data_IF_941223571497
#
_entry.id   IF_941223571497
#
_cell.length_a   1.000
_cell.length_b   1.000
_cell.length_c   1.000
_cell.angle_alpha   90.00
_cell.angle_beta   90.00
_cell.angle_gamma   90.00
#
_symmetry.space_group_name_H-M   'P 1'
#
loop_
_entity.id
_entity.type
_entity.pdbx_description
1 polymer ?
#
# COMPACT_ATOMS: atom_id res chain seq x y z
N UNK A 1 5.32 10.41 -19.87
CA UNK A 1 6.09 9.25 -19.48
C UNK A 1 7.03 9.32 -19.52
N UNK A 2 8.16 9.40 -20.44
CA UNK A 2 9.34 10.03 -20.97
C UNK A 2 10.14 11.06 -19.87
N UNK A 3 9.42 12.08 -19.85
CA UNK A 3 9.85 13.04 -18.72
C UNK A 3 10.27 12.68 -17.45
N UNK A 4 9.11 11.62 -17.27
CA UNK A 4 8.90 11.36 -15.70
C UNK A 4 10.24 10.47 -15.81
N UNK A 5 10.41 9.68 -16.22
CA UNK A 5 11.21 8.38 -16.47
C UNK A 5 12.97 9.32 -16.78
N UNK A 6 12.92 10.32 -17.26
CA UNK A 6 14.22 10.95 -17.44
C UNK A 6 14.51 11.71 -16.00
N UNK A 7 13.41 12.57 -14.99
CA UNK A 7 13.15 12.81 -13.94
C UNK A 7 13.86 11.48 -12.98
N UNK A 8 13.21 10.56 -13.04
CA UNK A 8 13.49 8.86 -12.33
C UNK A 8 15.06 8.75 -12.59
N UNK A 9 15.99 8.80 -13.79
CA UNK A 9 17.51 8.72 -13.95
C UNK A 9 18.16 10.07 -13.35
N UNK A 10 17.56 11.33 -13.09
CA UNK A 10 18.41 12.13 -12.62
C UNK A 10 18.24 12.51 -11.44
N UNK A 11 17.50 11.63 -10.27
CA UNK A 11 17.62 11.01 -9.07
C UNK A 11 18.18 9.61 -8.96
N UNK A 12 18.42 8.92 -10.01
CA UNK A 12 18.97 7.74 -9.44
C UNK A 12 20.54 8.28 -9.57
N UNK A 13 21.03 9.74 -10.51
CA UNK A 13 22.57 9.88 -10.64
C UNK A 13 22.64 10.95 -9.38
N UNK A 14 21.79 11.56 -8.92
CA UNK A 14 21.96 12.67 -7.78
C UNK A 14 22.55 11.91 -6.88
N UNK A 15 21.44 10.55 -6.59
CA UNK A 15 21.62 9.42 -5.09
C UNK A 15 23.09 9.30 -5.47
N UNK A 16 23.88 8.27 -6.15
CA UNK A 16 25.22 8.72 -7.06
C UNK A 16 26.58 8.92 -6.45
N UNK A 17 25.91 10.50 -6.91
CA UNK A 17 26.77 11.27 -6.38
C UNK A 17 26.83 11.85 -4.68
N UNK A 18 25.68 11.82 -4.45
CA UNK A 18 25.52 12.30 -3.00
C UNK A 18 26.54 11.26 -2.03
N UNK A 19 26.58 9.73 -2.27
CA UNK A 19 27.11 9.16 -1.64
C UNK A 19 28.82 9.30 -1.66
N UNK A 20 29.66 9.72 -3.06
CA UNK A 20 30.76 10.22 -2.81
C UNK A 20 31.33 10.80 -1.10
N UNK A 21 30.09 11.83 -0.93
CA UNK A 21 30.76 13.21 -0.20
C UNK A 21 30.19 12.26 1.03
N UNK A 22 29.72 11.29 1.91
CA UNK A 22 29.74 10.99 3.14
C UNK A 22 31.14 10.34 3.74
N UNK A 23 31.76 10.71 4.80
CA UNK A 23 32.26 10.11 5.74
C UNK A 23 31.61 8.87 6.82
N UNK A 24 32.10 7.79 6.70
CA UNK A 24 31.54 6.29 7.54
C UNK A 24 31.01 6.70 9.00
N UNK A 25 29.85 6.07 8.81
CA UNK A 25 28.76 6.25 10.12
C UNK A 25 28.66 4.72 10.84
N UNK A 26 28.43 4.36 11.85
CA UNK A 26 28.31 3.37 12.07
C UNK A 26 27.06 2.43 11.95
N UNK A 27 26.03 3.38 11.31
CA UNK A 27 24.36 2.65 11.24
C UNK A 27 25.21 2.10 9.12
N UNK A 28 26.07 3.07 8.39
CA UNK A 28 27.12 2.07 7.25
C UNK A 28 27.14 0.73 7.99
N UNK A 29 28.13 0.55 8.42
CA UNK A 29 29.07 -0.69 8.79
C UNK A 29 27.97 -1.92 9.15
N UNK A 30 26.89 -1.87 9.50
CA UNK A 30 25.44 -2.48 9.73
C UNK A 30 24.84 -2.99 8.59
N UNK A 31 24.99 -2.08 7.84
CA UNK A 31 24.13 -1.56 6.24
C UNK A 31 24.68 -2.53 5.67
N UNK A 32 26.55 -2.05 5.28
CA UNK A 32 27.23 -2.93 4.19
C UNK A 32 27.61 -4.32 4.88
N UNK A 33 27.45 -4.85 6.18
CA UNK A 33 26.97 -6.28 6.21
C UNK A 33 25.99 -6.94 5.91
N UNK A 34 24.68 -6.31 6.13
CA UNK A 34 23.79 -6.97 5.66
C UNK A 34 23.90 -7.01 3.85
N UNK A 35 24.28 -6.17 3.29
CA UNK A 35 24.41 -5.74 1.73
C UNK A 35 25.24 -7.33 1.81
N UNK A 36 26.58 -7.32 2.11
CA UNK A 36 27.38 -8.24 2.15
C UNK A 36 27.09 -10.09 1.99
N UNK A 37 25.97 -10.19 3.17
CA UNK A 37 25.23 -11.24 3.13
C UNK A 37 23.93 -11.07 2.21
N UNK A 38 23.77 -10.60 1.92
CA UNK A 38 22.74 -10.60 0.46
C UNK A 38 23.25 -11.76 -0.83
N UNK A 39 23.99 -11.72 -1.16
CA UNK A 39 24.77 -12.59 -2.39
C UNK A 39 24.88 -14.09 -2.12
N UNK A 40 24.18 -14.30 -0.29
CA UNK A 40 24.09 -15.92 -0.18
C UNK A 40 23.22 -16.51 -0.50
N UNK A 41 22.67 -17.72 -0.94
CA UNK A 41 21.45 -18.50 -0.88
C UNK A 41 20.42 -18.12 0.61
N UNK A 42 19.48 -18.19 0.94
CA UNK A 42 18.46 -18.16 2.30
C UNK A 42 18.82 -19.74 2.54
N UNK A 43 19.11 -19.16 3.88
CA UNK A 43 18.63 -20.75 5.12
C UNK A 43 18.09 -21.05 5.31
N UNK A 44 18.10 -22.43 5.11
CA UNK A 44 17.05 -23.05 5.74
C UNK A 44 15.79 -22.92 6.59
N UNK A 45 16.38 -22.04 7.69
CA UNK A 45 15.76 -21.23 8.59
C UNK A 45 14.92 -20.23 7.92
N UNK A 46 15.38 -19.43 7.15
CA UNK A 46 14.61 -18.30 6.49
C UNK A 46 13.34 -18.77 6.00
N UNK A 47 13.79 -20.02 4.87
CA UNK A 47 12.53 -20.07 3.96
C UNK A 47 11.39 -21.32 5.52
N UNK A 48 11.42 -21.60 6.24
CA UNK A 48 10.87 -22.04 7.14
C UNK A 48 10.13 -21.29 8.20
N UNK A 49 10.59 -19.76 8.31
CA UNK A 49 10.07 -18.58 8.26
C UNK A 49 8.75 -17.95 7.42
N UNK A 50 9.33 -18.26 6.31
CA UNK A 50 8.80 -18.20 4.72
C UNK A 50 7.38 -18.67 4.80
N UNK A 51 8.20 -20.03 5.25
CA UNK A 51 6.45 -21.00 5.27
C UNK A 51 5.62 -20.88 5.76
N UNK A 52 6.05 -20.36 7.43
CA UNK A 52 5.47 -20.37 8.50
C UNK A 52 4.38 -19.20 8.54
N UNK A 53 5.06 -17.72 7.83
CA UNK A 53 4.53 -16.52 7.39
C UNK A 53 3.13 -17.01 5.99
N UNK A 54 3.25 -18.12 5.31
CA UNK A 54 1.95 -18.06 4.70
C UNK A 54 0.61 -18.35 5.08
N UNK A 55 -0.44 -17.82 4.23
CA UNK A 55 -1.66 -18.00 4.71
C UNK A 55 -2.38 -19.16 4.08
N UNK A 56 -3.08 -19.72 4.86
CA UNK A 56 -3.27 -20.94 4.96
C UNK A 56 -4.87 -21.31 4.43
N UNK A 57 -5.42 -19.86 3.65
CA UNK A 57 -6.64 -19.61 3.17
C UNK A 57 -6.28 -19.36 1.41
N UNK A 58 -4.94 -19.44 1.43
CA UNK A 58 -4.77 -18.23 -0.23
C UNK A 58 -4.87 -19.41 -0.77
N UNK A 59 -5.27 -19.44 -2.44
CA UNK A 59 -5.60 -20.63 -3.52
C UNK A 59 -3.75 -21.22 -3.62
N UNK A 60 -3.71 -21.91 -3.61
CA UNK A 60 -2.80 -22.99 -4.69
C UNK A 60 -2.17 -22.46 -5.95
N UNK A 61 -1.12 -22.55 -6.22
CA UNK A 61 -0.63 -22.25 -7.85
C UNK A 61 -1.45 -23.55 -8.61
N UNK A 62 -0.18 -23.77 -10.07
CA UNK A 62 -0.98 -24.10 -11.21
C UNK A 62 -0.16 -25.85 -10.44
N UNK A 63 0.74 -25.80 -9.84
CA UNK A 63 1.23 -27.14 -8.93
C UNK A 63 0.37 -27.96 -7.95
N UNK A 64 -1.32 -26.86 -7.22
CA UNK A 64 -1.68 -27.51 -6.67
C UNK A 64 -1.35 -27.85 -5.37
N UNK A 65 -0.37 -26.96 -4.69
CA UNK A 65 0.50 -27.41 -3.73
C UNK A 65 0.02 -25.83 -2.55
N UNK A 66 -0.74 -26.23 -2.01
CA UNK A 66 -1.31 -25.35 -0.64
C UNK A 66 -0.45 -25.02 0.13
N UNK A 67 -0.39 -24.03 0.51
CA UNK A 67 0.25 -23.55 1.96
C UNK A 67 0.17 -24.50 3.24
N UNK A 68 -1.34 -24.48 3.58
CA UNK A 68 -1.03 -25.91 4.47
C UNK A 68 -0.17 -27.44 4.38
N UNK A 69 -0.28 -27.79 3.10
CA UNK A 69 0.62 -28.75 2.70
C UNK A 69 2.12 -28.32 2.90
N UNK A 70 2.51 -27.51 2.22
CA UNK A 70 3.64 -26.57 2.64
C UNK A 70 4.38 -26.84 4.62
N UNK A 71 3.42 -26.28 4.97
CA UNK A 71 3.18 -26.43 6.52
C UNK A 71 3.36 -27.48 7.13
N UNK A 72 2.41 -28.31 7.00
CA UNK A 72 2.61 -29.86 7.32
C UNK A 72 3.59 -30.58 7.21
N UNK A 73 4.83 -30.32 6.60
CA UNK A 73 6.07 -31.27 6.88
C UNK A 73 7.70 -30.65 6.66
N UNK A 74 8.08 -30.89 7.68
CA UNK A 74 9.77 -30.56 7.07
C UNK A 74 10.39 -30.55 6.11
N UNK A 75 9.73 -32.03 5.35
CA UNK A 75 10.56 -32.72 4.59
C UNK A 75 10.22 -31.81 2.97
N UNK A 76 8.76 -31.21 3.09
CA UNK A 76 8.54 -30.40 2.45
C UNK A 76 9.52 -29.15 2.06
N UNK A 77 9.75 -28.42 3.42
CA UNK A 77 10.95 -27.16 3.72
C UNK A 77 12.72 -27.68 2.93
N UNK A 78 12.76 -28.98 3.12
CA UNK A 78 14.03 -29.64 2.75
C UNK A 78 14.16 -29.49 1.60
N UNK A 79 13.05 -29.94 1.03
CA UNK A 79 12.91 -29.91 -0.57
C UNK A 79 12.80 -28.27 -1.43
N UNK A 80 12.42 -27.58 -1.07
CA UNK A 80 12.03 -26.40 -1.08
C UNK A 80 13.32 -25.45 -1.00
N UNK A 81 14.28 -25.91 -0.04
CA UNK A 81 15.54 -25.27 0.55
C UNK A 81 16.65 -25.42 -0.55
N UNK A 82 16.52 -26.48 -0.62
CA UNK A 82 17.23 -27.71 -2.31
C UNK A 82 17.04 -27.07 -3.02
N UNK A 83 15.86 -26.65 -4.04
CA UNK A 83 15.15 -25.89 -5.35
C UNK A 83 15.96 -25.11 -4.87
N UNK A 84 15.27 -23.82 -3.92
CA UNK A 84 15.78 -22.14 -4.09
C UNK A 84 17.66 -22.06 -4.28
N UNK A 85 18.07 -23.26 -3.16
CA UNK A 85 19.21 -23.09 -3.24
C UNK A 85 20.03 -23.43 -5.06
N UNK A 86 19.17 -23.63 -5.71
CA UNK A 86 20.25 -24.59 -6.78
C UNK A 86 19.52 -23.44 -7.40
N UNK A 87 18.47 -22.62 -7.76
CA UNK A 87 18.49 -21.52 -8.32
C UNK A 87 18.63 -20.39 -8.08
N UNK A 88 19.09 -19.90 -6.91
CA UNK A 88 20.18 -19.74 -6.58
C UNK A 88 21.13 -18.97 -7.22
N UNK A 89 21.86 -20.56 -7.04
CA UNK A 89 23.18 -20.41 -7.66
C UNK A 89 22.85 -20.28 -9.22
N UNK A 90 22.14 -21.43 -9.89
CA UNK A 90 22.30 -20.94 -11.50
C UNK A 90 22.06 -20.34 -12.34
N UNK A 91 20.81 -19.66 -11.58
CA UNK A 91 20.28 -18.35 -12.46
C UNK A 91 19.14 -18.09 -12.74
N UNK A 92 18.47 -19.61 -12.98
CA UNK A 92 17.28 -20.00 -13.80
C UNK A 92 16.06 -20.45 -12.59
N UNK A 93 15.12 -19.80 -12.24
CA UNK A 93 14.09 -20.23 -12.30
C UNK A 93 13.09 -21.09 -12.74
N UNK A 94 12.55 -22.28 -12.33
CA UNK A 94 11.94 -23.15 -13.13
C UNK A 94 10.73 -22.28 -14.24
N UNK A 95 10.26 -22.94 -14.92
CA UNK A 95 9.23 -22.29 -16.02
C UNK A 95 7.77 -22.15 -15.24
N UNK A 96 7.55 -23.21 -14.53
CA UNK A 96 6.57 -23.05 -13.83
C UNK A 96 6.10 -21.82 -12.63
N UNK A 97 7.38 -21.68 -12.73
CA UNK A 97 7.45 -20.61 -11.26
C UNK A 97 6.84 -18.87 -12.48
N UNK A 98 7.41 -19.10 -13.69
CA UNK A 98 7.14 -18.10 -14.61
C UNK A 98 5.62 -18.04 -15.16
N UNK A 99 5.14 -18.70 -14.62
CA UNK A 99 3.33 -19.34 -15.37
C UNK A 99 2.36 -18.47 -14.31
N UNK A 100 1.35 -17.81 -14.70
CA UNK A 100 0.16 -17.61 -13.62
C UNK A 100 -0.75 -17.87 -14.20
N UNK A 101 -1.92 -18.19 -13.38
CA UNK A 101 -3.34 -18.05 -13.66
C UNK A 101 -3.97 -16.96 -13.69
N UNK A 102 -4.81 -16.18 -14.34
CA UNK A 102 -5.28 -15.06 -14.27
C UNK A 102 -7.09 -16.06 -14.20
N UNK A 103 -7.32 -15.61 -12.70
CA UNK A 103 -9.02 -16.03 -12.26
C UNK A 103 -9.61 -14.42 -12.27
N UNK A 104 -10.66 -14.11 -13.27
CA UNK A 104 -11.38 -13.40 -13.53
C UNK A 104 -12.42 -13.09 -11.80
N UNK A 105 -11.95 -12.51 -11.02
CA UNK A 105 -12.83 -12.17 -9.79
C UNK A 105 -14.10 -11.30 -10.75
N UNK A 106 -15.35 -11.53 -10.95
CA UNK A 106 -16.69 -10.67 -11.25
C UNK A 106 -16.73 -10.18 -10.19
N UNK A 107 -15.93 -8.72 -10.12
CA UNK A 107 -16.35 -7.69 -8.51
C UNK A 107 -18.17 -6.87 -9.69
N UNK A 108 -19.24 -7.65 -9.26
CA UNK A 108 -20.20 -7.53 -9.45
C UNK A 108 -20.78 -5.95 -8.94
N UNK A 109 -21.53 -5.02 -9.25
CA UNK A 109 -22.15 -3.65 -9.07
C UNK A 109 -22.49 -3.74 -7.57
N UNK A 110 -21.88 -3.75 -6.66
CA UNK A 110 -22.48 -3.75 -5.44
C UNK A 110 -21.09 -3.47 -3.83
N UNK A 111 -21.66 -3.42 -3.01
CA UNK A 111 -21.03 -2.34 -2.18
C UNK A 111 -19.83 -2.57 -1.49
N UNK A 112 -18.90 -2.16 -2.46
CA UNK A 112 -17.23 -2.21 -1.73
C UNK A 112 -16.84 -1.91 0.05
N UNK A 113 -16.89 -3.67 0.08
CA UNK A 113 -16.13 -3.49 1.74
C UNK A 113 -14.84 -4.02 1.37
N UNK A 114 -13.70 -3.22 1.31
CA UNK A 114 -12.49 -4.01 1.76
C UNK A 114 -11.60 -2.93 1.20
N UNK A 115 -10.86 -1.88 1.83
CA UNK A 115 -10.12 -1.42 2.59
C UNK A 115 -8.19 -2.08 2.07
N UNK A 116 -7.80 -0.61 2.21
CA UNK A 116 -6.28 -0.72 3.07
C UNK A 116 -5.27 0.22 2.52
N UNK A 117 -4.70 0.62 3.59
CA UNK A 117 -3.52 1.72 3.70
C UNK A 117 -2.21 0.93 2.95
N UNK A 118 -2.03 0.08 1.87
CA UNK A 118 -1.60 -1.07 2.14
C UNK A 118 -0.04 -1.20 1.88
N UNK A 119 0.29 -2.72 2.78
CA UNK A 119 1.70 -3.08 2.94
C UNK A 119 2.74 -2.88 3.53
N UNK A 120 3.03 -1.86 4.91
CA UNK A 120 3.85 -1.21 5.64
C UNK A 120 2.94 -1.63 7.38
N UNK A 121 4.28 -2.42 7.89
CA UNK A 121 3.70 -2.77 9.05
C UNK A 121 3.56 -1.48 10.25
N UNK A 122 2.68 -1.46 10.98
CA UNK A 122 2.44 -0.12 11.86
C UNK A 122 2.30 1.11 11.24
N UNK A 123 1.57 1.48 9.49
CA UNK A 123 1.29 2.67 8.92
C UNK A 123 -0.51 2.30 8.76
N UNK A 124 -1.45 2.65 8.98
CA UNK A 124 -3.07 2.82 9.01
C UNK A 124 -3.88 3.90 7.95
N UNK A 125 -4.78 3.49 7.70
CA UNK A 125 -5.81 4.53 6.89
C UNK A 125 -5.93 5.24 7.88
N UNK A 126 -6.26 5.44 8.75
CA UNK A 126 -6.48 6.65 9.71
C UNK A 126 -5.59 7.40 10.10
N UNK A 127 -4.06 7.05 10.12
CA UNK A 127 -2.78 7.74 10.67
C UNK A 127 -2.76 8.87 8.72
N UNK A 128 -3.01 8.44 7.45
CA UNK A 128 -2.80 9.05 6.22
C UNK A 128 -4.35 10.16 6.13
N UNK A 129 -5.06 9.78 6.55
CA UNK A 129 -6.56 11.25 6.66
C UNK A 129 -6.40 11.44 7.51
N UNK A 130 -6.51 11.05 8.81
CA UNK A 130 -6.11 12.28 10.31
C UNK A 130 -4.70 13.06 9.41
N UNK A 131 -3.45 12.77 9.38
CA UNK A 131 -2.41 13.85 8.50
C UNK A 131 -3.01 14.32 7.27
N UNK A 132 -4.05 14.06 6.69
CA UNK A 132 -4.53 15.42 5.70
C UNK A 132 -5.45 16.38 6.71
N UNK A 133 -6.61 16.00 7.36
CA UNK A 133 -7.34 16.61 8.06
C UNK A 133 -6.05 17.44 9.18
N UNK A 134 -5.37 17.32 9.32
CA UNK A 134 -4.15 18.72 10.31
C UNK A 134 -3.84 19.02 9.34
N UNK A 135 -2.91 19.23 8.26
CA UNK A 135 -2.81 19.92 7.21
C UNK A 135 -3.93 20.88 6.62
N UNK A 136 -5.18 20.74 6.04
CA UNK A 136 -6.64 21.14 6.21
C UNK A 136 -6.73 21.92 6.97
N UNK A 137 -6.71 21.56 8.22
CA UNK A 137 -7.04 22.77 9.61
C UNK A 137 -6.14 23.69 9.71
N UNK A 138 -4.75 23.31 9.46
CA UNK A 138 -4.07 24.43 10.03
C UNK A 138 -3.78 25.36 8.43
N UNK A 139 -3.90 25.09 7.57
CA UNK A 139 -4.10 26.02 6.55
C UNK A 139 -5.27 26.68 6.76
N UNK A 140 -6.14 26.60 7.16
CA UNK A 140 -7.24 27.12 7.53
C UNK A 140 -7.15 28.19 8.37
N UNK A 141 -6.29 27.45 9.55
CA UNK A 141 -5.73 28.38 10.56
C UNK A 141 -5.27 29.64 10.45
N UNK A 142 -4.12 29.53 9.65
CA UNK A 142 -2.89 30.28 9.34
C UNK A 142 -3.47 31.17 8.20
N UNK A 143 -4.79 31.13 7.28
CA UNK A 143 -5.34 31.63 6.20
C UNK A 143 -4.43 31.42 5.14
N UNK A 144 -4.00 30.11 5.03
CA UNK A 144 -2.78 29.44 3.70
C UNK A 144 -3.87 28.83 2.59
N UNK A 145 -3.50 29.57 1.42
CA UNK A 145 -4.38 28.61 0.57
C UNK A 145 -3.47 27.74 -0.12
N UNK A 146 -4.60 26.24 -0.03
CA UNK A 146 -3.94 25.41 -0.43
C UNK A 146 -4.61 24.83 -1.60
N UNK A 147 -4.04 23.93 -2.32
CA UNK A 147 -3.90 23.23 -3.60
C UNK A 147 -4.28 21.94 -3.75
N UNK A 148 -5.12 20.40 -3.31
CA UNK A 148 -4.95 19.27 -3.23
C UNK A 148 -5.05 18.45 -5.04
N UNK A 149 -4.01 17.63 -4.75
CA UNK A 149 -4.22 17.22 -6.17
C UNK A 149 -4.63 15.67 -5.83
N UNK A 150 -5.18 15.02 -6.13
CA UNK A 150 -5.29 13.29 -6.35
C UNK A 150 -5.24 12.75 -7.61
N UNK A 151 -4.01 11.83 -7.58
CA UNK A 151 -3.17 11.59 -8.94
C UNK A 151 -4.00 9.52 -8.25
N UNK A 152 -4.62 9.14 -9.42
CA UNK A 152 -5.38 7.74 -9.29
C UNK A 152 -4.19 7.39 -10.40
N UNK A 153 -3.70 5.97 -10.01
CA UNK A 153 -2.59 5.17 -10.90
C UNK A 153 -3.26 4.22 -11.24
N UNK A 154 -3.86 4.44 -12.70
CA UNK A 154 -4.61 2.91 -13.31
C UNK A 154 -3.60 1.75 -13.70
N UNK A 155 -3.88 0.69 -13.04
CA UNK A 155 -3.11 -0.43 -13.22
C UNK A 155 -1.90 -0.43 -12.94
N UNK A 156 -1.61 -0.10 -11.33
CA UNK A 156 -0.19 0.85 -10.99
C UNK A 156 0.64 -0.56 -10.65
N UNK A 157 0.00 -1.83 -10.47
CA UNK A 157 1.27 -2.65 -10.04
C UNK A 157 1.71 -3.51 -12.00
N UNK A 158 0.81 -3.67 -13.04
CA UNK A 158 0.81 -4.09 -14.12
C UNK A 158 1.41 -3.19 -15.24
N UNK A 159 1.50 -1.70 -14.99
CA UNK A 159 2.15 -0.66 -15.82
C UNK A 159 3.31 -0.43 -15.20
N UNK A 160 4.15 -1.04 -14.26
CA UNK A 160 5.58 -0.77 -13.79
C UNK A 160 6.20 -1.06 -15.12
N UNK A 161 7.26 -0.34 -15.87
CA UNK A 161 8.14 -1.39 -16.84
C UNK A 161 9.48 -1.13 -15.99
N UNK A 162 9.63 -2.37 -16.17
CA UNK A 162 10.58 -3.94 -15.52
C UNK A 162 11.90 -2.75 -15.60
N UNK A 163 12.29 -2.50 -16.58
CA UNK A 163 13.83 -2.18 -17.03
C UNK A 163 13.91 -0.82 -16.11
N UNK A 164 13.39 0.32 -15.93
CA UNK A 164 13.47 1.38 -15.05
C UNK A 164 13.13 0.66 -13.63
N UNK A 165 12.32 -0.66 -13.42
CA UNK A 165 12.46 -1.14 -11.97
C UNK A 165 13.85 -1.45 -11.30
N UNK A 166 14.38 -2.29 -12.25
CA UNK A 166 16.46 -2.91 -11.92
C UNK A 166 16.58 -1.65 -12.20
N UNK A 167 16.40 -0.93 -12.93
CA UNK A 167 17.55 0.61 -12.62
C UNK A 167 17.27 1.34 -10.92
N UNK A 168 15.98 1.17 -10.89
CA UNK A 168 15.88 1.69 -9.52
C UNK A 168 16.60 1.12 -8.47
N UNK A 169 16.39 -0.69 -8.38
CA UNK A 169 17.23 -1.58 -7.34
C UNK A 169 18.18 -1.39 -7.19
N UNK A 170 19.13 -1.01 -8.69
CA UNK A 170 20.66 -0.87 -8.60
C UNK A 170 21.03 0.57 -7.44
N UNK A 171 20.02 1.13 -8.23
CA UNK A 171 20.06 3.09 -7.32
C UNK A 171 19.51 3.05 -5.71
N UNK A 172 19.29 2.14 -5.28
CA UNK A 172 18.85 1.53 -4.22
C UNK A 172 20.34 0.47 -3.02
N UNK A 173 20.98 0.03 -4.15
CA UNK A 173 22.49 -0.74 -3.63
C UNK A 173 21.63 -1.93 -3.45
N UNK A 174 20.56 -2.86 -3.97
CA UNK A 174 20.64 -3.94 -3.46
C UNK A 174 21.20 -4.27 -4.26
N UNK A 175 21.92 -5.62 -3.70
CA UNK A 175 22.66 -7.03 -4.17
C UNK A 175 22.55 -7.01 -6.01
N UNK A 176 23.49 -7.35 -6.42
CA UNK A 176 23.51 -7.72 -8.02
C UNK A 176 22.68 -8.90 -8.23
N UNK A 177 23.04 -9.94 -7.19
CA UNK A 177 22.31 -11.24 -7.30
C UNK A 177 21.35 -11.41 -7.38
N UNK A 178 20.94 -10.54 -6.45
CA UNK A 178 19.78 -10.62 -6.07
C UNK A 178 18.38 -9.98 -7.03
N UNK A 179 19.52 -8.52 -7.45
CA UNK A 179 18.95 -8.20 -8.90
C UNK A 179 18.46 -9.47 -10.00
N UNK A 180 19.40 -10.14 -9.92
CA UNK A 180 19.24 -10.79 -10.78
C UNK A 180 18.38 -11.51 -10.92
N UNK A 181 18.14 -12.39 -9.41
CA UNK A 181 17.13 -13.55 -9.49
C UNK A 181 15.70 -12.88 -9.80
N UNK A 182 15.68 -11.48 -9.67
CA UNK A 182 14.21 -11.07 -9.52
C UNK A 182 13.80 -10.78 -10.71
N UNK A 183 15.09 -10.18 -11.87
CA UNK A 183 14.79 -10.16 -13.12
C UNK A 183 14.94 -11.36 -13.74
N UNK A 184 15.13 -12.64 -13.14
CA UNK A 184 14.88 -14.08 -14.30
C UNK A 184 13.71 -13.93 -13.73
N UNK A 185 12.85 -14.28 -12.34
CA UNK A 185 11.75 -14.18 -11.84
C UNK A 185 10.83 -13.40 -13.14
N UNK A 186 10.97 -12.49 -13.49
CA UNK A 186 10.27 -11.77 -14.13
C UNK A 186 10.18 -11.61 -15.95
N UNK A 187 11.67 -12.42 -15.87
CA UNK A 187 11.81 -12.54 -17.16
C UNK A 187 11.08 -13.79 -18.32
N UNK A 188 10.50 -13.51 -19.32
CA UNK A 188 9.67 -14.82 -19.85
C UNK A 188 8.47 -14.92 -19.24
N UNK A 189 7.58 -14.15 -18.73
CA UNK A 189 6.64 -14.59 -17.60
C UNK A 189 5.43 -14.52 -18.72
N UNK A 190 4.37 -15.80 -18.60
CA UNK A 190 3.18 -15.74 -19.48
C UNK A 190 1.95 -16.31 -18.21
N UNK A 191 0.57 -15.58 -19.13
CA UNK A 191 -0.45 -15.63 -17.93
C UNK A 191 -1.42 -16.72 -19.39
N UNK A 192 -2.08 -17.24 -18.84
CA UNK A 192 -4.10 -17.43 -19.27
C UNK A 192 -4.93 -17.02 -18.04
N UNK A 193 -5.75 -16.79 -18.90
CA UNK A 193 -7.37 -16.36 -18.37
C UNK A 193 -8.17 -17.40 -18.03
N UNK A 194 -8.34 -18.25 -16.92
CA UNK A 194 -9.59 -18.89 -16.54
C UNK A 194 -11.01 -18.52 -16.54
N UNK A 195 -11.19 -18.78 -17.02
CA UNK A 195 -13.15 -18.68 -17.55
C UNK A 195 -14.22 -19.81 -16.86
N UNK A 196 -15.19 -19.67 -16.94
CA UNK A 196 -15.96 -20.32 -16.09
C UNK A 196 -16.13 -21.96 -17.30
N UNK A 197 -15.76 -21.43 -18.61
CA UNK A 197 -15.55 -22.32 -20.19
C UNK A 197 -14.49 -23.15 -20.00
N UNK A 198 -13.54 -22.73 -19.58
CA UNK A 198 -12.03 -23.16 -20.41
C UNK A 198 -11.35 -22.32 -19.86
N UNK A 199 -9.72 -22.50 -20.55
CA UNK A 199 -8.24 -21.50 -20.49
C UNK A 199 -8.19 -20.63 -21.74
N UNK A 200 -7.87 -19.61 -21.49
CA UNK A 200 -7.54 -18.98 -22.43
C UNK A 200 -6.27 -19.48 -22.96
N UNK A 201 -5.19 -18.84 -24.35
CA UNK A 201 -4.61 -19.19 -25.07
C UNK A 201 -3.81 -18.31 -23.51
N UNK A 202 -2.05 -19.08 -23.88
CA UNK A 202 -0.88 -17.79 -22.99
C UNK A 202 -0.94 -17.15 -23.84
N UNK A 203 -0.70 -16.02 -23.03
CA UNK A 203 0.23 -14.62 -23.41
C UNK A 203 1.70 -14.11 -22.91
N UNK A 204 2.22 -13.51 -23.27
CA UNK A 204 3.30 -13.06 -22.61
C UNK A 204 3.24 -11.24 -21.84
N UNK A 205 3.44 -11.57 -20.78
CA UNK A 205 3.75 -10.60 -19.72
C UNK A 205 5.16 -9.70 -20.18
N UNK A 206 4.92 -8.61 -20.48
CA UNK A 206 6.08 -7.60 -20.42
C UNK A 206 6.34 -6.70 -19.51
N UNK A 207 5.46 -6.23 -18.63
CA UNK A 207 5.42 -4.94 -18.00
C UNK A 207 4.70 -5.60 -16.61
N UNK A 208 5.12 -5.01 -15.05
CA UNK A 208 4.76 -4.87 -14.01
C UNK A 208 5.08 -6.44 -13.56
N UNK A 209 4.91 -5.94 -12.20
CA UNK A 209 5.35 -7.00 -11.33
C UNK A 209 4.11 -7.62 -10.96
N UNK A 210 3.94 -9.10 -10.52
CA UNK A 210 2.93 -9.67 -10.54
C UNK A 210 2.01 -9.74 -9.17
N UNK A 211 0.58 -9.81 -9.89
CA UNK A 211 -0.27 -9.33 -8.74
C UNK A 211 -0.79 -10.62 -7.82
N UNK A 212 -1.04 -10.61 -6.29
CA UNK A 212 -0.62 -11.70 -5.45
C UNK A 212 0.54 -12.09 -5.15
N UNK A 213 1.98 -12.06 -5.69
CA UNK A 213 2.90 -12.46 -5.37
C UNK A 213 3.36 -11.27 -4.34
N UNK A 214 4.09 -11.88 -3.21
CA UNK A 214 4.43 -11.51 -1.59
C UNK A 214 5.31 -10.16 -2.02
N UNK A 215 5.83 -10.22 -2.75
CA UNK A 215 7.05 -9.26 -3.24
C UNK A 215 6.95 -8.37 -3.53
N UNK A 216 5.18 -8.51 -4.52
CA UNK A 216 5.30 -7.16 -5.37
C UNK A 216 5.04 -5.86 -4.94
N UNK A 217 4.35 -5.78 -3.37
CA UNK A 217 3.92 -4.57 -2.79
C UNK A 217 5.11 -3.64 -2.44
N UNK A 218 6.54 -4.74 -2.17
CA UNK A 218 7.51 -4.00 -1.86
C UNK A 218 8.66 -3.72 -2.95
N UNK A 219 8.51 -4.07 -4.11
CA UNK A 219 9.03 -3.88 -5.11
C UNK A 219 8.02 -2.39 -5.99
N UNK A 220 6.74 -2.45 -6.10
CA UNK A 220 5.51 -1.57 -6.19
C UNK A 220 6.37 0.11 -5.26
N UNK A 221 6.83 0.05 -3.72
CA UNK A 221 6.74 1.39 -3.13
C UNK A 221 7.91 1.49 -3.30
N UNK A 222 9.32 0.97 -3.69
CA UNK A 222 10.57 0.90 -4.30
C UNK A 222 10.55 2.11 -5.32
N UNK A 223 9.90 1.33 -6.12
CA UNK A 223 9.53 2.13 -7.34
C UNK A 223 9.07 3.53 -7.29
N UNK A 224 7.99 3.38 -6.84
CA UNK A 224 6.81 4.84 -6.75
C UNK A 224 7.85 5.59 -5.47
N UNK A 225 8.53 5.41 -4.62
CA UNK A 225 9.34 6.40 -4.19
C UNK A 225 10.35 7.09 -4.54
N UNK A 226 11.04 6.24 -5.70
CA UNK A 226 11.80 7.08 -6.78
C UNK A 226 11.06 7.94 -7.84
N UNK A 227 9.58 7.80 -7.96
CA UNK A 227 9.25 8.16 -9.27
C UNK A 227 8.55 9.80 -8.25
N UNK A 228 8.38 9.37 -6.98
CA UNK A 228 7.77 10.90 -5.70
C UNK A 228 8.91 11.69 -5.87
N UNK A 229 9.75 11.22 -5.66
CA UNK A 229 10.97 12.40 -5.12
C UNK A 229 11.18 13.03 -6.44
N UNK A 230 11.15 11.86 -7.48
CA UNK A 230 11.53 12.38 -9.49
C UNK A 230 10.77 13.80 -9.22
N UNK A 231 9.62 13.46 -9.08
CA UNK A 231 8.41 14.68 -8.86
C UNK A 231 8.56 15.97 -8.33
N UNK A 232 9.29 15.30 -6.87
CA UNK A 232 9.23 16.51 -6.15
C UNK A 232 10.64 17.55 -6.27
N UNK A 233 11.87 16.58 -6.75
CA UNK A 233 13.15 17.40 -7.67
C UNK A 233 12.56 18.61 -8.25
N UNK A 234 11.74 17.86 -9.41
CA UNK A 234 11.29 18.43 -10.39
C UNK A 234 10.25 20.01 -9.87
N UNK A 235 9.68 19.98 -9.25
CA UNK A 235 8.68 21.31 -8.19
C UNK A 235 9.69 22.28 -8.45
N UNK A 236 9.42 23.61 -8.15
CA UNK A 236 9.54 24.69 -7.64
C UNK A 236 10.31 24.72 -5.82
N UNK A 237 11.40 25.01 -5.99
CA UNK A 237 11.27 25.77 -4.43
C UNK A 237 10.23 26.22 -4.09
N UNK A 238 9.84 26.20 -2.44
CA UNK A 238 8.31 26.27 -2.11
C UNK A 238 7.25 26.13 -2.40
N UNK A 239 6.98 25.10 -3.28
CA UNK A 239 6.14 24.41 -3.66
C UNK A 239 5.73 23.28 -2.36
N UNK A 240 4.63 23.52 -1.47
CA UNK A 240 4.26 23.05 -0.17
C UNK A 240 3.45 23.54 0.89
N UNK A 241 3.00 22.93 1.84
CA UNK A 241 2.36 23.68 2.93
C UNK A 241 3.87 23.45 4.50
N UNK A 242 4.06 24.72 4.57
CA UNK A 242 5.60 25.33 6.06
C UNK A 242 4.04 24.83 6.94
N UNK A 243 4.97 23.99 7.47
CA UNK A 243 4.53 23.16 9.15
C UNK A 243 5.42 23.91 9.80
N UNK A 244 5.36 25.12 10.79
CA UNK A 244 5.92 25.40 12.20
C UNK A 244 5.99 24.56 13.29
N UNK A 245 6.94 23.74 14.19
CA UNK A 245 7.02 22.80 15.16
C UNK A 245 7.78 22.58 16.13
N UNK A 246 7.56 22.77 17.30
CA UNK A 246 8.58 23.00 18.44
C UNK A 246 9.12 21.60 18.66
N UNK A 247 10.33 21.69 18.88
CA UNK A 247 11.85 20.31 19.03
C UNK A 247 11.39 19.43 20.40
N UNK A 248 10.19 19.43 20.97
CA UNK A 248 9.87 19.16 22.22
C UNK A 248 8.47 17.94 22.49
N UNK A 249 8.05 17.66 20.77
CA UNK A 249 7.38 16.97 20.53
C UNK A 249 5.58 17.80 20.57
N UNK A 250 5.67 19.21 20.99
CA UNK A 250 4.74 19.92 20.87
C UNK A 250 4.36 20.50 19.71
N UNK A 251 3.10 19.99 19.06
CA UNK A 251 2.80 20.37 17.50
C UNK A 251 2.26 21.57 17.98
N UNK A 252 2.68 22.90 17.22
CA UNK A 252 1.42 24.13 17.43
C UNK A 252 0.98 24.97 18.47
N UNK A 253 2.27 24.98 19.65
CA UNK A 253 2.36 26.13 20.73
C UNK A 253 2.42 27.39 20.55
N UNK A 254 1.98 28.41 20.13
CA UNK A 254 1.93 30.27 20.01
C UNK A 254 2.62 30.76 21.40
N UNK A 255 2.52 30.10 22.89
CA UNK A 255 2.62 30.57 23.96
C UNK A 255 4.69 30.60 24.01
N UNK A 256 5.01 29.76 23.61
CA UNK A 256 6.80 29.03 23.40
C UNK A 256 7.15 30.11 22.95
N UNK A 257 7.56 31.30 22.91
CA UNK A 257 8.80 32.45 21.93
C UNK A 257 9.93 31.38 22.31
N UNK A 258 10.17 30.81 20.98
CA UNK A 258 11.53 30.18 20.90
C UNK A 258 11.70 28.88 20.03
N UNK A 259 12.43 29.23 19.09
CA UNK A 259 13.04 28.43 17.68
C UNK A 259 12.18 27.53 16.93
N UNK A 260 11.01 28.00 16.17
CA UNK A 260 10.27 27.29 15.63
C UNK A 260 11.09 26.51 14.05
N UNK A 261 11.28 24.70 14.26
CA UNK A 261 11.52 24.51 13.27
C UNK A 261 10.48 24.01 12.21
N UNK A 262 10.79 24.55 10.73
CA UNK A 262 10.31 24.44 10.16
C UNK A 262 10.13 23.33 8.90
N UNK A 263 9.27 22.59 8.18
CA UNK A 263 8.90 21.82 7.63
C UNK A 263 7.75 21.72 6.57
N UNK A 264 8.27 21.83 5.62
CA UNK A 264 7.65 21.52 4.29
C UNK A 264 7.02 20.54 3.92
N UNK A 265 5.71 20.66 3.91
CA UNK A 265 4.17 18.99 3.27
C UNK A 265 4.31 19.18 1.94
N UNK A 266 4.78 18.27 1.24
CA UNK A 266 4.80 18.71 -0.53
C UNK A 266 4.14 17.45 -0.94
N UNK A 267 3.84 16.46 -0.16
CA UNK A 267 3.29 15.12 -0.82
C UNK A 267 2.65 14.50 0.47
N UNK A 268 1.57 13.92 0.34
CA UNK A 268 0.91 12.91 1.28
C UNK A 268 0.72 11.73 0.29
N UNK A 269 1.73 10.71 0.21
CA UNK A 269 1.88 9.72 -0.35
C UNK A 269 1.18 8.77 -0.09
N UNK A 270 0.10 9.10 -0.82
CA UNK A 270 -1.23 7.27 -1.41
C UNK A 270 -1.99 6.99 -2.13
N UNK A 271 -2.10 5.83 -2.55
CA UNK A 271 -2.91 5.61 -3.61
C UNK A 271 -3.85 5.10 -3.27
N UNK A 272 -5.75 5.57 -3.44
CA UNK A 272 -6.50 4.71 -3.92
C UNK A 272 -7.64 5.51 -4.97
N UNK A 273 -8.47 5.16 -5.32
CA UNK A 273 -9.28 5.49 -6.22
C UNK A 273 -10.31 6.61 -5.95
N UNK A 274 -9.94 7.95 -6.83
CA UNK A 274 -10.86 8.93 -6.88
C UNK A 274 -10.23 10.05 -7.49
N UNK A 275 -10.38 10.20 -8.89
CA UNK A 275 -10.20 11.58 -9.46
C UNK A 275 -11.28 12.20 -9.62
N UNK A 276 -11.15 13.29 -9.47
CA UNK A 276 -12.19 14.41 -9.94
C UNK A 276 -11.19 15.64 -10.66
N UNK A 277 -11.57 16.06 -11.43
CA UNK A 277 -10.77 17.05 -12.72
C UNK A 277 -11.76 18.81 -11.91
N UNK A 278 -11.82 18.49 -11.05
CA UNK A 278 -12.80 19.76 -10.98
C UNK A 278 -12.48 20.48 -9.56
N UNK A 279 -12.60 21.49 -9.29
CA UNK A 279 -12.01 22.21 -7.35
C UNK A 279 -13.74 21.34 -6.82
N UNK A 280 -13.16 20.61 -5.61
CA UNK A 280 -14.10 20.50 -4.87
C UNK A 280 -13.48 20.91 -3.26
N UNK A 281 -14.94 21.69 -2.57
CA UNK A 281 -15.04 21.61 -1.33
C UNK A 281 -15.19 20.51 -0.43
N UNK A 282 -15.67 19.59 -0.83
CA UNK A 282 -16.03 18.04 -0.50
C UNK A 282 -15.57 17.05 -1.35
N UNK A 283 -14.44 16.20 -0.94
CA UNK A 283 -14.46 14.80 -1.61
C UNK A 283 -13.98 13.54 -0.39
N UNK A 284 -14.24 12.53 -1.69
CA UNK A 284 -13.68 11.18 -0.98
C UNK A 284 -12.71 10.90 -0.40
N UNK A 285 -11.81 10.48 0.61
CA UNK A 285 -10.92 10.25 0.46
C UNK A 285 -10.37 8.91 1.51
N UNK A 286 -10.42 8.06 1.16
CA UNK A 286 -10.45 6.49 2.07
C UNK A 286 -11.41 5.99 2.72
N UNK A 287 -12.76 6.06 1.53
CA UNK A 287 -13.78 5.46 2.08
C UNK A 287 -14.61 6.62 2.87
N UNK A 288 -14.31 7.49 3.54
CA UNK A 288 -14.69 8.70 3.87
C UNK A 288 -14.66 10.11 3.60
N UNK A 289 -15.55 10.96 3.81
CA UNK A 289 -15.63 12.28 3.14
C UNK A 289 -14.70 13.54 3.86
N UNK A 290 -14.31 13.79 3.27
CA UNK A 290 -13.47 15.53 3.38
C UNK A 290 -14.00 16.54 2.90
N UNK A 291 -14.27 17.57 3.87
CA UNK A 291 -14.51 18.97 3.84
C UNK A 291 -13.59 19.81 3.88
N UNK A 292 -13.31 21.11 3.20
CA UNK A 292 -12.26 21.74 3.19
C UNK A 292 -12.41 22.86 4.51
N UNK A 293 -13.74 22.86 4.82
CA UNK A 293 -14.59 23.29 5.74
C UNK A 293 -14.07 22.73 7.31
N UNK A 294 -13.42 21.85 7.17
CA UNK A 294 -12.95 20.56 7.89
C UNK A 294 -14.10 20.03 8.90
N UNK A 295 -15.02 20.07 8.41
CA UNK A 295 -16.56 19.80 8.97
C UNK A 295 -16.80 18.13 8.78
N UNK A 296 -17.08 17.90 9.86
CA UNK A 296 -17.21 16.01 9.82
C UNK A 296 -18.64 15.74 9.56
N UNK A 297 -19.94 16.29 9.66
CA UNK A 297 -21.26 16.52 9.86
C UNK A 297 -22.13 16.09 8.32
N UNK A 298 -21.10 15.71 7.44
CA UNK A 298 -20.99 15.04 6.02
C UNK A 298 -20.63 13.87 5.91
N UNK A 299 -19.82 13.40 6.59
CA UNK A 299 -18.76 12.61 6.85
C UNK A 299 -20.06 10.99 7.38
N UNK A 300 -20.17 12.01 9.27
CA UNK A 300 -21.03 11.42 9.98
C UNK A 300 -22.47 11.04 8.97
N UNK A 301 -23.07 11.55 8.72
CA UNK A 301 -24.43 11.69 7.66
C UNK A 301 -24.10 10.44 6.43
N UNK A 302 -23.32 10.26 6.05
CA UNK A 302 -22.26 9.37 4.89
C UNK A 302 -22.46 8.23 6.11
N UNK A 303 -22.19 7.61 7.17
CA UNK A 303 -21.61 6.33 8.06
C UNK A 303 -23.06 6.04 8.56
N UNK A 304 -23.87 7.07 8.84
CA UNK A 304 -25.34 6.73 9.26
C UNK A 304 -25.96 6.54 8.33
N UNK A 305 -26.45 6.84 6.59
CA UNK A 305 -26.85 6.24 5.65
C UNK A 305 -26.16 4.99 5.33
N UNK A 306 -24.98 4.86 5.25
CA UNK A 306 -24.67 2.85 5.16
C UNK A 306 -24.85 1.91 5.99
N UNK A 307 -24.61 2.52 7.16
CA UNK A 307 -25.21 1.63 8.52
C UNK A 307 -26.87 1.54 8.26
N UNK A 308 -27.38 2.41 8.13
CA UNK A 308 -29.24 1.87 7.63
C UNK A 308 -29.13 0.97 6.76
N UNK A 309 -28.53 1.62 5.48
CA UNK A 309 -28.34 0.56 3.80
C UNK A 309 -27.78 -0.82 4.39
N UNK A 310 -27.02 -0.61 5.40
CA UNK A 310 -26.51 -2.69 5.53
C UNK A 310 -27.57 -3.10 6.34
N UNK A 311 -28.20 -2.45 7.61
CA UNK A 311 -29.37 -2.93 8.19
C UNK A 311 -30.52 -3.13 7.30
N UNK A 312 -30.92 -1.80 6.17
CA UNK A 312 -31.72 -2.15 5.45
C UNK A 312 -31.77 -3.79 4.76
N UNK A 313 -30.36 -3.78 3.78
CA UNK A 313 -30.28 -4.99 3.25
C UNK A 313 -30.65 -6.25 4.00
N UNK A 314 -30.40 -6.70 5.30
CA UNK A 314 -30.41 -8.05 6.61
C UNK A 314 -32.24 -8.11 6.85
N UNK A 315 -32.85 -6.90 6.10
CA UNK A 315 -34.26 -7.17 6.26
C UNK A 315 -34.87 -8.41 7.20
N UNK A 316 -34.75 -9.66 5.63
CA UNK A 316 -34.83 -11.16 6.03
C UNK A 316 -34.29 -11.78 7.29
N UNK A 317 -33.12 -11.49 7.73
CA UNK A 317 -32.43 -12.05 8.86
C UNK A 317 -33.19 -10.88 10.02
N UNK A 318 -33.59 -10.11 9.86
CA UNK A 318 -34.39 -9.30 10.95
C UNK A 318 -35.76 -9.90 11.21
N UNK A 319 -36.24 -10.67 10.17
CA UNK A 319 -38.07 -11.01 10.11
C UNK A 319 -38.37 -12.73 10.55
N UNK A 320 -36.74 -12.98 10.41
CA UNK A 320 -36.73 -14.48 10.94
C UNK A 320 -37.41 -14.59 12.73
N UNK A 321 -38.35 -15.49 12.24
CA UNK A 321 -39.34 -15.39 13.58
C UNK A 321 -38.15 -16.90 14.65
N UNK A 322 -37.92 -17.84 13.84
CA UNK A 322 -36.46 -19.17 14.45
C UNK A 322 -35.33 -18.83 15.03
N UNK A 323 -34.90 -16.95 14.49
CA UNK A 323 -33.78 -16.52 14.97
C UNK A 323 -33.70 -15.98 16.47
N UNK A 324 -33.34 -16.29 17.35
CA UNK A 324 -33.18 -15.83 18.99
C UNK A 324 -32.38 -14.16 18.60
N UNK A 325 -33.21 -13.34 19.81
CA UNK A 325 -32.71 -11.68 19.51
C UNK A 325 -31.84 -11.51 20.24
N UNK A 326 -31.03 -12.12 20.47
CA UNK A 326 -29.67 -12.00 21.20
C UNK A 326 -28.31 -12.67 19.79
N UNK A 327 -29.24 -13.65 19.28
CA UNK A 327 -28.40 -13.68 18.02
C UNK A 327 -28.31 -12.67 16.55
N UNK A 328 -29.26 -11.69 16.86
CA UNK A 328 -29.79 -10.92 15.55
C UNK A 328 -28.70 -9.99 16.21
N UNK A 329 -29.09 -9.93 17.60
CA UNK A 329 -28.43 -8.17 18.69
C UNK A 329 -26.25 -8.39 18.00
N UNK A 330 -26.40 -10.22 18.09
CA UNK A 330 -24.67 -10.27 17.58
C UNK A 330 -24.53 -10.06 16.64
N UNK A 331 -25.31 -10.23 14.99
CA UNK A 331 -25.56 -10.15 13.82
C UNK A 331 -25.37 -8.38 13.81
N UNK A 332 -26.01 -7.74 14.44
CA UNK A 332 -26.11 -6.47 13.99
C UNK A 332 -24.68 -5.85 14.72
N UNK A 333 -24.20 -6.14 15.47
CA UNK A 333 -22.85 -5.51 16.17
C UNK A 333 -22.10 -5.60 15.80
N UNK A 334 -21.86 -6.94 15.25
CA UNK A 334 -21.02 -7.64 14.14
C UNK A 334 -20.69 -7.15 12.24
N UNK A 335 -22.25 -6.90 12.20
CA UNK A 335 -22.16 -6.25 10.67
C UNK A 335 -22.75 -4.54 10.41
N UNK A 336 -23.47 -3.85 11.38
CA UNK A 336 -24.11 -2.43 11.08
C UNK A 336 -23.30 -2.04 11.81
N UNK A 337 -23.05 -2.00 13.32
CA UNK A 337 -22.44 -1.25 14.48
C UNK A 337 -21.07 -0.90 14.08
N UNK A 338 -20.18 -1.53 13.74
CA UNK A 338 -18.98 -1.00 13.02
C UNK A 338 -18.59 -0.29 11.86
N UNK A 339 -19.90 -0.01 10.87
CA UNK A 339 -19.78 0.57 9.99
C UNK A 339 -20.02 2.14 10.44
N UNK A 340 -20.43 2.42 11.63
CA UNK A 340 -20.55 3.62 12.16
C UNK A 340 -19.11 4.10 12.60
N UNK A 341 -18.24 3.52 14.05
CA UNK A 341 -17.12 4.51 14.16
C UNK A 341 -16.12 4.09 13.29
N UNK A 342 -16.70 3.99 12.18
CA UNK A 342 -14.98 3.73 11.45
C UNK A 342 -14.61 5.00 10.91
N UNK A 343 -13.23 5.38 11.36
CA UNK A 343 -12.82 6.89 11.30
C UNK A 343 -13.41 7.81 12.07
N UNK A 344 -13.49 7.05 13.01
CA UNK A 344 -14.26 8.36 13.88
C UNK A 344 -13.36 9.12 14.69
N UNK A 345 -11.99 8.69 14.84
CA UNK A 345 -10.31 8.50 15.73
C UNK A 345 -10.15 9.83 14.79
N UNK A 346 -10.49 10.20 13.86
CA UNK A 346 -9.95 11.30 13.09
C UNK A 346 -10.82 12.23 13.12
N UNK A 347 -12.33 12.74 13.66
CA UNK A 347 -13.08 13.65 13.92
C UNK A 347 -12.58 14.29 14.79
N UNK A 348 -13.27 15.56 14.61
CA UNK A 348 -13.47 16.29 15.82
C UNK A 348 -14.77 16.87 15.59
N UNK A 349 -15.47 16.01 16.78
CA UNK A 349 -17.02 15.69 16.87
C UNK A 349 -17.36 17.10 17.66
N UNK A 350 -18.77 17.55 17.58
CA UNK A 350 -19.10 18.28 18.66
C UNK A 350 -20.68 17.47 19.21
N UNK A 351 -20.95 17.57 20.45
CA UNK A 351 -21.64 17.37 21.54
C UNK A 351 -22.64 16.69 20.72
N UNK A 352 -23.54 17.60 19.55
CA UNK A 352 -24.50 17.40 19.26
C UNK A 352 -24.09 16.04 18.16
N UNK A 353 -23.07 15.74 17.03
CA UNK A 353 -22.44 15.00 16.74
C UNK A 353 -22.69 13.92 17.06
N UNK A 354 -21.93 13.63 18.25
CA UNK A 354 -22.23 12.37 19.15
C UNK A 354 -23.14 11.95 19.51
N UNK A 355 -24.25 12.71 20.14
CA UNK A 355 -25.81 12.15 20.15
C UNK A 355 -26.18 11.75 18.82
N UNK A 356 -25.93 11.99 18.07
CA UNK A 356 -26.41 11.41 16.71
C UNK A 356 -26.04 10.07 16.31
N UNK A 357 -25.07 9.66 17.20
CA UNK A 357 -24.42 8.26 16.46
C UNK A 357 -24.57 7.41 17.83
N UNK A 358 -24.79 7.64 18.87
CA UNK A 358 -25.42 6.84 20.27
C UNK A 358 -26.99 6.90 19.68
#
# INVERSE_FOLDING_TARGET
MESLISGVETVIRARASEQQNQGSTQQQQQQAQSIKNSGRPPSKAKIEEAIAALRNGAAAGLDDISAPLLKASCIMTDWLHRVISVVWESGCAPVDWKRAMIVSLFKGKGDRKDNQCAFRKGRGLTDAAFALRLVLSKCREFKQPMFLAFVDLSKAYDSIPRNTLWRVLHAYEVDEKLVQRLQDLHTGTQAAVKLAGGMSEWFDIKNGVRQGCIIAPLLFNVFFDCVVRSALAAMSEGCGVSLAYHADGKLFDRSLGGVASMQIVSALLYADTWWHSKYVDVFKYMGGIVSIACDCALEVGARRGKALGRFAQMKQLWGMRRMQVITKMKCYNAYVLPILPFGCETWALTKQQLDTLE
#
